data_IF_200463155692
#
_entry.id   IF_200463155692
#
_cell.length_a   1.000
_cell.length_b   1.000
_cell.length_c   1.000
_cell.angle_alpha   90.00
_cell.angle_beta   90.00
_cell.angle_gamma   90.00
#
_symmetry.space_group_name_H-M   'P 1'
#
loop_
_entity.id
_entity.type
_entity.pdbx_description
1 polymer ?
#
# COMPACT_ATOMS: atom_id res chain seq x y z
N UNK A 1 -10.77 -12.55 -10.79
CA UNK A 1 -11.44 -14.15 -9.95
C UNK A 1 -12.46 -14.27 -11.52
N UNK A 2 -12.65 -15.87 -12.10
CA UNK A 2 -13.25 -15.84 -12.95
C UNK A 2 -14.77 -15.81 -12.58
N UNK A 3 -15.76 -15.16 -13.61
CA UNK A 3 -17.37 -14.54 -13.49
C UNK A 3 -17.85 -16.23 -12.71
N UNK A 4 -17.09 -17.55 -12.75
CA UNK A 4 -17.97 -18.64 -12.24
C UNK A 4 -17.55 -18.37 -10.88
N UNK A 5 -16.12 -17.62 -9.76
CA UNK A 5 -15.93 -17.66 -8.95
C UNK A 5 -16.65 -16.72 -8.11
N UNK A 6 -17.18 -15.59 -9.01
CA UNK A 6 -18.08 -14.40 -8.68
C UNK A 6 -19.53 -14.95 -7.82
N UNK A 7 -19.98 -15.53 -10.07
CA UNK A 7 -21.07 -16.28 -9.74
C UNK A 7 -21.90 -17.09 -8.41
N UNK A 8 -20.23 -18.19 -7.70
CA UNK A 8 -20.35 -19.03 -6.80
C UNK A 8 -20.44 -18.28 -5.40
N UNK A 9 -19.49 -17.30 -5.10
CA UNK A 9 -19.67 -16.62 -4.27
C UNK A 9 -20.89 -15.74 -3.71
N UNK A 10 -21.52 -14.91 -4.83
CA UNK A 10 -22.70 -14.87 -4.57
C UNK A 10 -23.77 -15.26 -4.69
N UNK A 11 -23.97 -16.15 -5.13
CA UNK A 11 -24.83 -17.95 -4.92
C UNK A 11 -24.89 -18.25 -3.22
N UNK A 12 -23.41 -18.16 -2.72
CA UNK A 12 -23.49 -18.89 -1.16
C UNK A 12 -23.60 -17.21 -0.24
N UNK A 13 -23.11 -16.57 -0.65
CA UNK A 13 -23.75 -15.02 0.25
C UNK A 13 -25.48 -14.86 0.37
N UNK A 14 -26.19 -15.75 -0.64
CA UNK A 14 -27.77 -15.49 -0.61
C UNK A 14 -28.20 -16.77 -0.22
N UNK A 15 -27.32 -17.40 0.57
CA UNK A 15 -27.39 -18.72 1.39
C UNK A 15 -27.64 -18.16 3.22
N UNK A 16 -28.96 -18.24 3.59
CA UNK A 16 -28.69 -18.28 4.92
C UNK A 16 -27.67 -19.68 5.85
N UNK A 17 -26.87 -20.02 5.21
CA UNK A 17 -26.04 -20.55 6.14
C UNK A 17 -24.40 -20.25 6.09
N UNK A 18 -23.72 -19.37 7.09
CA UNK A 18 -22.71 -18.92 6.76
C UNK A 18 -21.61 -20.11 6.65
N UNK A 19 -21.95 -21.14 7.99
CA UNK A 19 -21.11 -22.40 7.70
C UNK A 19 -20.74 -22.89 7.00
N UNK A 20 -22.10 -23.44 6.45
CA UNK A 20 -22.01 -24.20 4.93
C UNK A 20 -20.29 -23.62 4.02
N UNK A 21 -20.99 -21.90 3.56
CA UNK A 21 -20.39 -21.25 2.85
C UNK A 21 -18.84 -21.16 3.20
N UNK A 22 -18.48 -21.12 4.23
CA UNK A 22 -17.28 -21.37 5.29
C UNK A 22 -16.37 -22.88 5.05
N UNK A 23 -16.93 -23.78 5.42
CA UNK A 23 -16.57 -25.05 4.84
C UNK A 23 -16.19 -25.17 3.37
N UNK A 24 -16.88 -24.60 2.70
CA UNK A 24 -16.99 -25.06 1.23
C UNK A 24 -15.88 -24.28 0.41
N UNK A 25 -15.75 -22.74 0.58
CA UNK A 25 -14.21 -22.20 0.68
C UNK A 25 -13.05 -22.64 1.19
N UNK A 26 -13.36 -22.88 2.20
CA UNK A 26 -12.16 -23.79 2.52
C UNK A 26 -11.83 -24.67 2.13
N UNK A 27 -12.85 -25.73 1.44
CA UNK A 27 -12.57 -27.41 0.92
C UNK A 27 -11.94 -27.05 -0.70
N UNK A 28 -12.33 -25.96 -1.37
CA UNK A 28 -12.16 -26.02 -2.67
C UNK A 28 -10.72 -24.25 -2.86
N UNK A 29 -11.21 -23.67 -2.03
CA UNK A 29 -9.94 -22.72 -1.98
C UNK A 29 -9.01 -22.49 -0.93
N UNK A 30 -9.01 -23.25 0.25
CA UNK A 30 -8.10 -23.24 1.08
C UNK A 30 -7.71 -22.43 2.16
N UNK A 31 -9.00 -21.32 2.01
CA UNK A 31 -8.96 -20.05 2.80
C UNK A 31 -10.14 -20.38 3.40
N UNK A 32 -10.06 -20.30 4.94
CA UNK A 32 -10.92 -20.10 6.11
C UNK A 32 -11.69 -18.50 6.38
N UNK A 33 -12.40 -18.52 5.52
CA UNK A 33 -13.61 -17.49 6.04
C UNK A 33 -13.87 -17.65 7.33
N UNK A 34 -13.47 -16.25 8.40
CA UNK A 34 -14.17 -16.22 9.75
C UNK A 34 -15.71 -15.99 9.30
N UNK A 35 -16.46 -16.64 10.29
CA UNK A 35 -17.73 -16.79 10.48
C UNK A 35 -18.27 -15.61 10.93
N UNK A 36 -18.54 -14.74 10.16
CA UNK A 36 -19.53 -13.19 10.95
C UNK A 36 -20.89 -13.69 10.29
N UNK A 37 -21.64 -13.78 11.75
CA UNK A 37 -23.29 -14.15 11.65
C UNK A 37 -23.54 -12.30 11.20
N UNK A 38 -24.32 -12.34 9.46
CA UNK A 38 -24.70 -11.29 8.51
C UNK A 38 -25.87 -10.90 9.46
N UNK A 39 -26.94 -11.79 10.64
CA UNK A 39 -27.69 -11.31 11.05
C UNK A 39 -28.03 -10.40 12.02
N UNK A 40 -26.58 -10.74 12.57
CA UNK A 40 -25.77 -10.29 13.52
C UNK A 40 -26.05 -8.53 13.97
N UNK A 41 -27.05 -7.79 14.24
CA UNK A 41 -27.09 -6.35 14.69
C UNK A 41 -26.16 -5.97 14.50
N UNK A 42 -24.95 -5.71 15.68
CA UNK A 42 -23.18 -5.44 15.18
C UNK A 42 -22.79 -4.96 14.12
N UNK A 43 -22.82 -6.47 14.05
CA UNK A 43 -22.23 -6.79 12.65
C UNK A 43 -22.88 -6.02 11.11
N UNK A 44 -23.90 -6.05 11.25
CA UNK A 44 -24.55 -4.98 9.77
C UNK A 44 -24.70 -3.69 10.45
N UNK A 45 -24.17 -2.96 11.65
CA UNK A 45 -23.96 -1.71 12.03
C UNK A 45 -22.55 -1.14 11.48
N UNK A 46 -22.12 -2.00 12.08
CA UNK A 46 -20.21 -2.17 11.70
C UNK A 46 -20.63 -2.13 10.00
N UNK A 47 -20.86 -2.87 9.29
CA UNK A 47 -20.83 -3.01 7.94
C UNK A 47 -21.50 -1.66 7.20
N UNK A 48 -22.57 -1.00 8.01
CA UNK A 48 -22.93 -0.02 7.28
C UNK A 48 -21.69 1.24 7.36
N UNK A 49 -21.20 1.52 8.66
CA UNK A 49 -19.96 2.26 8.80
C UNK A 49 -18.90 2.16 7.97
N UNK A 50 -18.35 0.95 7.60
CA UNK A 50 -17.85 0.59 6.63
C UNK A 50 -17.69 1.06 5.18
N UNK A 51 -19.31 0.89 5.23
CA UNK A 51 -19.94 1.09 3.39
C UNK A 51 -19.44 2.82 3.16
N UNK A 52 -19.90 3.39 4.71
CA UNK A 52 -20.03 4.83 4.71
C UNK A 52 -18.94 5.63 5.12
N UNK A 53 -17.85 4.83 5.28
CA UNK A 53 -16.40 5.38 5.21
C UNK A 53 -15.73 5.43 3.65
N UNK A 54 -15.77 4.13 3.11
CA UNK A 54 -15.69 3.81 1.65
C UNK A 54 -16.32 5.22 1.08
N UNK A 55 -17.75 5.33 1.03
CA UNK A 55 -17.91 6.67 0.55
C UNK A 55 -17.43 7.74 0.58
N UNK A 56 -17.18 7.95 2.01
CA UNK A 56 -16.92 9.20 2.59
C UNK A 56 -14.97 9.60 1.59
N UNK A 57 -14.50 8.74 1.44
CA UNK A 57 -13.26 8.83 0.78
C UNK A 57 -13.31 9.15 -0.83
N UNK A 58 -14.67 7.97 -1.27
CA UNK A 58 -14.40 8.32 -2.60
C UNK A 58 -15.04 9.93 -2.88
N UNK A 59 -16.19 10.24 -1.93
CA UNK A 59 -16.26 11.70 -2.46
C UNK A 59 -15.24 12.36 -2.31
N UNK A 60 -14.39 12.76 -0.88
CA UNK A 60 -13.35 13.34 -0.73
C UNK A 60 -12.38 13.16 -2.11
N UNK A 61 -12.12 12.02 -2.46
CA UNK A 61 -11.57 11.96 -3.51
C UNK A 61 -11.88 13.03 -5.10
N UNK A 62 -12.87 12.77 -5.07
CA UNK A 62 -13.84 13.66 -6.43
C UNK A 62 -13.55 15.12 -6.31
N UNK A 63 -13.77 15.70 -4.50
CA UNK A 63 -13.91 16.47 -4.33
C UNK A 63 -12.21 17.79 -5.25
N UNK A 64 -11.57 16.54 -4.17
CA UNK A 64 -10.06 17.46 -4.71
C UNK A 64 -9.64 16.80 -5.82
N UNK A 65 -9.94 15.92 -7.22
CA UNK A 65 -10.46 15.70 -8.04
C UNK A 65 -10.76 16.71 -9.60
N UNK A 66 -12.31 17.04 -8.70
CA UNK A 66 -13.21 18.61 -9.79
C UNK A 66 -12.28 19.70 -9.61
N UNK A 67 -12.09 19.97 -8.57
CA UNK A 67 -11.71 21.12 -7.61
C UNK A 67 -10.39 22.26 -8.28
N UNK A 68 -9.44 20.75 -9.35
CA UNK A 68 -8.22 21.48 -9.95
C UNK A 68 -7.85 22.43 -9.13
N UNK A 69 -7.32 22.77 -8.07
CA UNK A 69 -7.47 24.11 -7.34
C UNK A 69 -5.70 24.52 -7.67
N UNK A 70 -5.62 25.41 -8.46
CA UNK A 70 -3.98 25.63 -8.49
C UNK A 70 -3.52 25.58 -7.21
N UNK A 71 -2.43 24.92 -6.91
CA UNK A 71 -1.58 25.08 -5.73
C UNK A 71 -1.27 26.62 -5.21
N UNK A 72 -1.12 27.52 -5.73
CA UNK A 72 -1.95 28.97 -5.54
C UNK A 72 -2.90 29.79 -4.20
N UNK A 73 -3.73 29.03 -4.98
CA UNK A 73 -4.86 29.66 -4.15
C UNK A 73 -5.61 28.94 -2.58
N UNK A 74 -4.47 29.86 -1.42
CA UNK A 74 -4.65 29.40 -0.57
C UNK A 74 -5.77 29.26 0.30
N UNK A 75 -6.96 29.95 0.18
CA UNK A 75 -8.30 30.47 0.33
C UNK A 75 -9.29 29.19 0.07
N UNK A 76 -9.20 28.57 -1.41
CA UNK A 76 -10.10 27.74 -1.84
C UNK A 76 -9.09 26.50 -1.25
N UNK A 77 -8.21 26.52 -1.21
CA UNK A 77 -7.33 25.57 -0.49
C UNK A 77 -8.12 25.05 0.99
N UNK A 78 -8.30 26.15 1.69
CA UNK A 78 -8.67 26.00 3.53
C UNK A 78 -10.06 25.75 2.98
N UNK A 79 -10.82 26.19 2.37
CA UNK A 79 -12.01 26.08 2.38
C UNK A 79 -12.59 24.40 1.91
N UNK A 80 -11.68 24.04 1.22
CA UNK A 80 -11.70 22.12 0.89
C UNK A 80 -11.23 21.47 1.34
N UNK A 81 -10.20 21.75 2.15
CA UNK A 81 -9.47 21.11 3.57
C UNK A 81 -10.78 21.40 4.68
N UNK A 82 -11.54 22.12 5.36
CA UNK A 82 -12.29 22.41 6.19
C UNK A 82 -13.75 21.74 6.05
N UNK A 83 -14.12 21.67 4.59
CA UNK A 83 -15.03 20.39 3.74
C UNK A 83 -14.31 19.02 4.30
N UNK A 84 -13.40 18.62 3.74
CA UNK A 84 -12.38 17.34 3.72
C UNK A 84 -13.04 16.78 5.63
N UNK A 85 -12.18 18.00 6.09
CA UNK A 85 -11.98 17.44 7.71
C UNK A 85 -13.62 17.59 8.18
N UNK A 86 -14.72 18.15 8.18
CA UNK A 86 -16.11 17.67 8.40
C UNK A 86 -16.80 16.51 7.98
N UNK A 87 -16.83 16.11 6.76
CA UNK A 87 -16.62 15.12 6.34
C UNK A 87 -16.08 13.80 7.07
N UNK A 88 -15.08 13.72 7.29
CA UNK A 88 -14.55 12.96 7.92
C UNK A 88 -14.89 12.65 9.63
N UNK A 89 -15.17 13.73 10.36
CA UNK A 89 -15.55 13.71 11.37
C UNK A 89 -16.80 12.79 11.80
N UNK A 90 -17.56 13.28 10.62
CA UNK A 90 -18.78 12.48 10.40
C UNK A 90 -18.65 11.10 10.74
N UNK A 91 -17.48 10.11 10.06
CA UNK A 91 -17.51 9.06 9.69
C UNK A 91 -16.56 8.43 11.49
N UNK A 92 -15.59 9.23 12.08
CA UNK A 92 -14.72 8.90 13.30
C UNK A 92 -16.14 8.76 13.98
N UNK A 93 -16.76 10.59 14.53
CA UNK A 93 -18.09 10.47 15.42
C UNK A 93 -19.18 8.69 15.21
N UNK A 94 -19.19 8.17 13.90
CA UNK A 94 -19.94 7.16 13.75
C UNK A 94 -19.16 5.61 14.36
N UNK A 95 -18.00 5.68 13.88
CA UNK A 95 -17.18 4.59 14.76
C UNK A 95 -17.00 4.87 16.41
N UNK A 96 -16.53 6.20 16.75
CA UNK A 96 -17.10 6.21 18.16
C UNK A 96 -18.26 5.82 18.79
N UNK A 97 -19.33 6.21 18.28
CA UNK A 97 -20.43 5.64 18.73
C UNK A 97 -21.11 4.22 18.55
N UNK A 98 -20.52 3.09 17.46
CA UNK A 98 -20.08 2.17 17.62
C UNK A 98 -19.45 1.53 18.96
N UNK A 99 -18.32 2.47 18.76
CA UNK A 99 -17.75 1.69 19.89
C UNK A 99 -17.72 1.46 21.40
N UNK A 100 -17.87 2.87 21.64
CA UNK A 100 -19.41 2.67 23.16
C UNK A 100 -20.19 1.76 23.36
N UNK A 101 -20.81 1.48 22.41
CA UNK A 101 -21.95 0.69 21.95
C UNK A 101 -21.40 -0.84 22.16
N UNK A 102 -20.17 -1.22 21.17
CA UNK A 102 -19.90 -2.52 21.10
C UNK A 102 -18.40 -2.79 21.17
N UNK A 103 -17.76 -2.21 22.90
CA UNK A 103 -16.84 -2.28 23.44
C UNK A 103 -15.48 -3.39 23.26
N UNK A 104 -16.39 -4.26 23.20
CA UNK A 104 -15.16 -5.66 22.63
C UNK A 104 -15.16 -6.51 21.48
N UNK A 105 -16.13 -5.15 20.46
CA UNK A 105 -16.46 -5.49 18.94
C UNK A 105 -14.50 -5.29 18.26
N UNK A 106 -13.43 -6.36 18.70
CA UNK A 106 -12.47 -6.46 17.73
C UNK A 106 -12.06 -5.77 16.18
N UNK A 107 -13.23 -6.44 15.64
CA UNK A 107 -13.56 -6.22 14.15
C UNK A 107 -13.99 -4.28 14.20
N UNK A 108 -14.51 -4.08 15.27
CA UNK A 108 -14.83 -2.42 14.99
C UNK A 108 -13.50 -1.51 15.06
N UNK A 109 -12.59 -1.84 16.53
CA UNK A 109 -11.61 -1.25 16.11
C UNK A 109 -10.42 -1.09 15.12
N UNK A 110 -10.70 -2.54 14.57
CA UNK A 110 -9.52 -2.68 13.06
C UNK A 110 -9.97 -2.18 12.03
N UNK A 111 -11.37 -2.16 11.95
CA UNK A 111 -12.20 -1.36 10.68
C UNK A 111 -11.56 0.15 10.86
N UNK A 112 -11.97 0.73 12.29
CA UNK A 112 -11.83 2.38 12.45
C UNK A 112 -10.39 2.47 12.12
N UNK A 113 -9.17 1.92 12.73
CA UNK A 113 -8.03 2.04 12.18
C UNK A 113 -7.77 2.29 11.07
N UNK A 114 -8.87 1.20 9.98
CA UNK A 114 -8.07 1.53 8.79
C UNK A 114 -8.31 2.50 8.16
N UNK A 115 -9.90 3.13 8.66
CA UNK A 115 -9.98 4.53 8.41
C UNK A 115 -9.05 5.77 8.55
N UNK A 116 -8.83 5.79 9.97
CA UNK A 116 -7.86 6.76 10.15
C UNK A 116 -6.39 6.84 9.95
N UNK A 117 -6.04 5.35 9.21
CA UNK A 117 -4.85 5.38 8.73
C UNK A 117 -5.21 5.91 7.22
N UNK A 118 -6.28 5.75 6.89
CA UNK A 118 -6.69 5.97 5.50
C UNK A 118 -7.19 7.41 4.84
N UNK A 119 -6.89 8.06 5.74
CA UNK A 119 -7.04 10.17 6.19
C UNK A 119 -5.77 9.89 7.08
N UNK A 120 -4.73 9.49 7.35
CA UNK A 120 -3.27 9.82 7.27
C UNK A 120 -2.96 10.30 8.83
N UNK A 121 -4.73 9.62 9.92
CA UNK A 121 -4.29 10.00 11.59
C UNK A 121 -3.40 8.60 11.90
N UNK A 122 -2.43 8.40 11.53
CA UNK A 122 -1.74 7.49 11.78
C UNK A 122 -1.84 6.67 13.43
N UNK A 123 -1.36 7.55 14.10
CA UNK A 123 -1.12 7.62 15.73
C UNK A 123 -2.67 7.09 16.06
N UNK A 124 -4.12 7.62 15.73
CA UNK A 124 -5.05 6.98 16.36
C UNK A 124 -5.16 5.99 15.77
N UNK A 125 -4.70 5.42 14.53
CA UNK A 125 -4.75 4.29 13.50
C UNK A 125 -4.27 3.03 14.43
N UNK A 126 -2.88 3.20 15.13
CA UNK A 126 -2.07 2.64 15.83
C UNK A 126 -2.99 2.29 17.10
N UNK A 127 -3.52 3.30 17.86
CA UNK A 127 -4.41 3.00 19.11
C UNK A 127 -5.29 1.95 18.91
N UNK A 128 -6.37 2.03 17.84
CA UNK A 128 -7.12 1.49 17.42
C UNK A 128 -6.74 -0.21 17.02
N UNK A 129 -5.69 -0.07 16.22
CA UNK A 129 -4.83 -1.31 16.24
C UNK A 129 -4.69 -2.27 17.18
N UNK A 130 -4.28 -1.63 18.69
CA UNK A 130 -3.40 -1.97 19.77
C UNK A 130 -4.72 -2.60 20.11
N UNK A 131 -5.82 -1.95 20.54
CA UNK A 131 -6.88 -2.51 21.09
C UNK A 131 -7.64 -3.67 20.32
N UNK A 132 -7.82 -3.74 19.25
CA UNK A 132 -8.56 -4.90 18.12
C UNK A 132 -7.39 -6.09 18.53
N UNK A 133 -6.32 -5.86 18.46
CA UNK A 133 -4.99 -7.25 18.98
C UNK A 133 -4.87 -7.34 20.49
N UNK A 134 -5.57 -6.47 21.21
CA UNK A 134 -5.83 -6.66 22.60
C UNK A 134 -7.29 -8.06 22.95
N UNK A 135 -8.33 -7.45 22.08
CA UNK A 135 -9.33 -7.96 21.91
C UNK A 135 -9.15 -9.41 21.70
N UNK A 136 -9.02 -9.66 19.97
CA UNK A 136 -8.51 -10.80 18.91
C UNK A 136 -7.16 -10.82 18.71
N UNK A 137 -6.28 -10.92 19.44
CA UNK A 137 -5.16 -11.64 19.12
C UNK A 137 -4.52 -12.75 18.06
N UNK A 138 -5.55 -13.05 17.76
CA UNK A 138 -5.37 -14.40 16.62
C UNK A 138 -5.83 -13.66 15.30
N UNK A 139 -6.17 -12.70 15.14
CA UNK A 139 -6.89 -12.03 14.26
C UNK A 139 -5.30 -11.88 13.37
N UNK A 140 -4.94 -11.84 11.73
CA UNK A 140 -4.00 -12.18 11.50
C UNK A 140 -3.67 -10.98 10.93
N UNK A 141 -4.93 -9.85 10.20
CA UNK A 141 -5.12 -8.32 9.81
C UNK A 141 -4.17 -7.34 10.44
N UNK A 142 -5.35 -7.78 11.73
CA UNK A 142 -4.18 -6.43 13.04
C UNK A 142 -2.77 -6.54 12.99
N UNK A 143 -2.42 -7.51 13.42
CA UNK A 143 -0.50 -7.95 13.03
C UNK A 143 -0.11 -6.96 11.89
N UNK A 144 -0.50 -7.52 10.51
CA UNK A 144 -0.16 -6.48 9.45
C UNK A 144 -0.31 -5.37 9.44
N UNK A 145 -1.87 -4.98 10.07
CA UNK A 145 -1.78 -3.53 10.38
C UNK A 145 -1.06 -2.98 10.78
N UNK A 146 -0.26 -3.44 12.06
CA UNK A 146 0.24 -2.68 12.96
C UNK A 146 1.64 -2.88 12.27
N UNK A 147 2.47 -4.29 11.79
CA UNK A 147 3.47 -3.82 11.04
C UNK A 147 3.79 -2.98 9.90
N UNK A 148 2.77 -2.76 9.41
CA UNK A 148 3.23 -1.51 8.42
C UNK A 148 3.17 -0.57 9.39
N UNK A 149 2.42 -0.09 10.17
CA UNK A 149 2.53 1.20 11.17
C UNK A 149 3.79 1.10 11.48
N UNK A 150 4.55 0.28 11.96
CA UNK A 150 5.90 0.30 12.33
C UNK A 150 6.92 0.03 11.07
N UNK A 151 6.50 -0.40 10.14
CA UNK A 151 7.65 0.10 9.42
C UNK A 151 7.58 1.19 9.02
N UNK A 152 6.75 1.86 8.60
CA UNK A 152 6.57 3.77 7.79
C UNK A 152 7.09 4.44 8.93
N UNK A 153 6.45 4.51 10.27
CA UNK A 153 7.62 4.78 11.63
C UNK A 153 9.04 4.55 11.89
N UNK A 154 9.50 3.58 11.29
CA UNK A 154 10.93 3.25 11.21
C UNK A 154 11.75 2.17 12.81
N UNK A 155 9.93 1.15 13.67
CA UNK A 155 10.07 0.74 14.27
C UNK A 155 10.42 -0.85 13.63
N UNK A 156 11.28 -0.95 12.62
CA UNK A 156 11.59 -1.84 11.74
C UNK A 156 11.51 -3.46 12.47
N UNK A 157 12.30 -3.73 13.44
CA UNK A 157 12.40 -4.92 14.46
C UNK A 157 10.83 -5.23 15.04
N UNK A 158 9.74 -4.37 15.15
CA UNK A 158 8.82 -4.62 15.51
C UNK A 158 7.85 -5.01 14.30
N UNK A 159 8.05 -4.38 13.17
CA UNK A 159 7.62 -4.52 11.87
C UNK A 159 7.81 -5.85 11.57
N UNK A 160 9.19 -6.36 11.71
CA UNK A 160 9.48 -7.95 10.82
C UNK A 160 8.63 -9.01 12.02
N UNK A 161 8.63 -8.73 12.70
CA UNK A 161 8.04 -9.25 14.17
C UNK A 161 6.64 -9.62 13.80
N UNK A 162 6.24 -8.61 13.52
CA UNK A 162 4.77 -8.25 13.86
C UNK A 162 4.06 -9.18 12.09
N UNK A 163 4.79 -8.95 10.76
CA UNK A 163 4.57 -9.38 9.89
C UNK A 163 4.54 -11.22 9.91
N UNK A 164 6.17 -11.46 10.28
CA UNK A 164 5.71 -13.13 11.04
C UNK A 164 4.58 -13.27 11.49
N UNK A 165 3.82 -12.95 12.77
CA UNK A 165 3.30 -13.30 13.44
C UNK A 165 1.71 -13.52 12.14
N UNK A 166 2.04 -12.35 11.40
CA UNK A 166 0.50 -12.19 10.41
C UNK A 166 0.44 -13.70 9.68
N UNK A 167 1.67 -13.79 9.07
CA UNK A 167 2.02 -15.33 8.04
C UNK A 167 1.60 -16.56 9.06
N UNK A 168 2.22 -16.53 10.13
CA UNK A 168 2.24 -17.38 10.92
C UNK A 168 0.67 -18.16 11.23
N UNK A 169 -0.10 -16.77 11.33
CA UNK A 169 -1.30 -16.70 11.87
C UNK A 169 -2.59 -17.15 10.49
N UNK A 170 -2.07 -16.73 9.60
CA UNK A 170 -2.93 -16.97 8.06
C UNK A 170 -1.69 -16.93 6.53
N UNK A 171 -0.62 -18.20 6.94
CA UNK A 171 0.05 -18.41 5.37
C UNK A 171 -0.53 -18.87 4.07
N UNK A 172 -2.22 -18.14 4.02
CA UNK A 172 -2.54 -18.50 2.94
C UNK A 172 -2.87 -16.51 2.24
N UNK A 173 -2.70 -15.81 2.90
CA UNK A 173 -3.12 -14.39 2.77
C UNK A 173 -1.90 -14.04 1.65
N UNK A 174 -1.98 -13.80 0.74
CA UNK A 174 -0.86 -13.07 -0.42
C UNK A 174 -0.50 -11.83 0.21
N UNK A 175 -1.15 -10.91 0.91
CA UNK A 175 -0.89 -9.52 0.94
C UNK A 175 0.00 -9.31 1.92
N UNK A 176 -0.05 -10.54 3.38
CA UNK A 176 0.59 -10.29 4.40
C UNK A 176 2.43 -10.84 3.94
N UNK A 177 2.57 -11.40 3.16
CA UNK A 177 3.85 -11.58 2.02
C UNK A 177 4.71 -10.77 1.36
N UNK A 178 3.42 -10.15 0.57
CA UNK A 178 3.56 -8.45 -0.51
C UNK A 178 4.04 -7.63 0.75
N UNK A 179 3.69 -6.92 1.52
CA UNK A 179 3.80 -5.91 2.46
C UNK A 179 5.53 -6.37 3.52
N UNK A 180 5.82 -7.96 3.75
CA UNK A 180 6.64 -7.94 4.47
C UNK A 180 7.74 -7.69 3.49
N UNK A 181 7.56 -8.26 1.98
CA UNK A 181 8.80 -8.41 0.82
C UNK A 181 9.16 -6.94 0.87
N UNK A 182 8.59 -6.27 0.83
CA UNK A 182 8.18 -4.79 0.43
C UNK A 182 9.01 -4.14 1.42
N UNK A 183 8.22 -4.26 2.73
CA UNK A 183 9.52 -3.60 3.91
C UNK A 183 10.73 -4.07 3.72
N UNK A 184 11.18 -5.42 4.16
CA UNK A 184 12.31 -5.95 3.85
C UNK A 184 12.92 -5.14 2.63
N UNK A 185 12.50 -5.23 1.58
CA UNK A 185 13.38 -5.21 0.52
C UNK A 185 13.47 -3.29 0.51
N UNK A 186 12.94 -2.50 0.94
CA UNK A 186 12.80 -0.89 1.55
C UNK A 186 14.30 -0.63 2.48
N UNK A 187 13.84 -1.14 3.26
CA UNK A 187 14.83 -1.45 5.14
C UNK A 187 16.04 -2.28 4.78
N UNK A 188 16.84 -2.22 3.74
CA UNK A 188 17.73 -4.02 4.09
C UNK A 188 18.69 -3.62 4.65
N UNK A 189 19.11 -2.21 5.10
CA UNK A 189 20.10 -2.06 6.34
C UNK A 189 19.59 -2.61 7.55
N UNK A 190 18.40 -2.20 8.11
CA UNK A 190 17.62 -2.74 9.24
C UNK A 190 17.37 -4.26 8.90
N UNK A 191 17.32 -5.15 8.31
CA UNK A 191 16.87 -5.98 7.53
C UNK A 191 18.51 -7.27 7.87
N UNK A 192 19.08 -6.22 7.33
CA UNK A 192 20.58 -7.16 7.50
C UNK A 192 20.95 -7.23 9.08
N UNK A 193 20.75 -6.72 9.41
CA UNK A 193 20.80 -6.12 11.22
C UNK A 193 20.28 -7.61 11.85
N UNK A 194 18.79 -7.18 11.69
CA UNK A 194 17.95 -7.78 12.34
C UNK A 194 18.02 -9.78 11.94
N UNK A 195 18.40 -9.99 11.03
CA UNK A 195 18.50 -11.26 10.18
C UNK A 195 19.93 -11.48 10.56
N UNK A 196 20.89 -10.52 10.60
CA UNK A 196 22.13 -10.99 10.45
C UNK A 196 22.86 -11.84 9.27
N UNK A 197 22.29 -11.45 7.44
CA UNK A 197 23.10 -12.00 7.12
C UNK A 197 23.39 -10.30 6.09
N UNK A 198 23.73 -10.71 4.72
CA UNK A 198 24.08 -9.46 4.14
C UNK A 198 23.46 -9.16 2.99
N UNK A 199 23.91 -8.41 2.55
CA UNK A 199 22.65 -7.64 1.62
C UNK A 199 21.84 -8.95 0.18
N UNK A 200 23.05 -9.34 -0.21
CA UNK A 200 22.21 -10.13 -1.16
C UNK A 200 21.02 -11.26 -0.53
N UNK A 201 21.79 -12.00 0.66
CA UNK A 201 20.73 -12.70 1.12
C UNK A 201 20.10 -11.75 1.65
N UNK A 202 19.41 -10.54 1.77
CA UNK A 202 17.83 -9.78 2.09
C UNK A 202 17.55 -9.76 0.97
N UNK A 203 18.12 -9.30 0.05
CA UNK A 203 17.36 -9.36 -1.54
C UNK A 203 16.83 -10.91 -2.17
N UNK A 204 17.64 -11.60 -1.69
CA UNK A 204 17.16 -13.43 -1.72
C UNK A 204 15.80 -13.16 -0.81
N UNK A 205 15.93 -12.86 0.10
CA UNK A 205 14.81 -13.06 1.59
C UNK A 205 13.41 -12.23 0.63
N UNK A 206 13.50 -10.89 0.44
CA UNK A 206 12.42 -9.96 -0.02
C UNK A 206 11.70 -11.07 -1.47
N UNK A 207 12.48 -10.86 -2.31
CA UNK A 207 12.23 -12.29 -3.75
C UNK A 207 11.82 -13.54 -3.53
N UNK A 208 12.11 -14.35 -2.27
CA UNK A 208 11.39 -15.34 -1.43
C UNK A 208 10.04 -15.02 -1.22
N UNK A 209 9.72 -14.14 0.02
CA UNK A 209 8.55 -13.66 -0.01
C UNK A 209 7.51 -13.45 -1.04
N UNK A 210 7.74 -12.52 -2.03
CA UNK A 210 7.27 -11.88 -2.97
C UNK A 210 6.27 -13.41 -3.80
N UNK A 211 7.38 -14.42 -4.02
CA UNK A 211 7.59 -15.44 -4.82
C UNK A 211 6.40 -16.06 -4.23
N UNK A 212 6.09 -16.15 -2.91
CA UNK A 212 5.18 -16.88 -2.05
C UNK A 212 3.74 -16.13 -2.29
N UNK A 213 3.64 -14.75 -2.19
CA UNK A 213 2.89 -13.99 -2.55
C UNK A 213 2.21 -14.59 -3.94
N UNK A 214 2.89 -14.35 -5.20
CA UNK A 214 2.58 -14.68 -6.28
C UNK A 214 2.06 -15.94 -6.11
N UNK A 215 1.97 -17.11 -5.59
CA UNK A 215 2.05 -18.32 -5.99
C UNK A 215 0.51 -18.70 -5.11
N UNK A 216 0.24 -17.75 -4.25
CA UNK A 216 -1.00 -17.65 -3.81
C UNK A 216 -2.15 -16.55 -4.57
N UNK A 217 -1.30 -15.47 -5.67
CA UNK A 217 -2.09 -14.83 -6.16
C UNK A 217 -1.48 -14.77 -7.80
N UNK A 218 -1.60 -15.38 -8.40
CA UNK A 218 -0.40 -15.77 -9.63
C UNK A 218 -1.43 -14.86 -10.59
N UNK A 219 -2.64 -14.49 -10.67
CA UNK A 219 -3.24 -13.46 -11.63
C UNK A 219 -3.05 -11.97 -11.26
N UNK A 220 -2.59 -11.93 -10.36
CA UNK A 220 -2.34 -10.48 -9.46
C UNK A 220 -1.14 -9.83 -10.44
N UNK A 221 -1.60 -8.35 -11.02
CA UNK A 221 -0.70 -7.92 -11.62
C UNK A 221 -0.07 -6.42 -11.07
N UNK A 222 -0.52 -6.49 -9.48
CA UNK A 222 0.39 -5.53 -9.12
C UNK A 222 1.29 -5.98 -8.20
N UNK A 223 1.28 -7.08 -7.52
CA UNK A 223 1.96 -7.76 -7.41
C UNK A 223 3.20 -8.43 -8.16
N UNK A 224 2.48 -8.61 -9.20
CA UNK A 224 3.81 -9.11 -10.51
C UNK A 224 4.62 -7.89 -10.73
N UNK A 225 4.06 -6.72 -10.79
CA UNK A 225 5.05 -5.30 -11.11
C UNK A 225 5.96 -5.38 -9.41
N UNK A 226 4.88 -5.26 -8.19
CA UNK A 226 5.72 -5.23 -7.46
C UNK A 226 7.78 -6.31 -7.23
N UNK A 227 7.05 -7.27 -7.49
CA UNK A 227 8.06 -8.28 -7.38
C UNK A 227 8.90 -7.45 -8.90
N UNK A 228 8.74 -7.54 -9.70
CA UNK A 228 10.04 -7.20 -10.99
C UNK A 228 10.15 -5.88 -10.97
N UNK A 229 9.84 -5.21 -10.07
CA UNK A 229 10.68 -3.75 -9.52
C UNK A 229 11.70 -4.01 -8.70
N UNK A 230 11.38 -4.74 -7.74
CA UNK A 230 12.38 -5.14 -6.69
C UNK A 230 13.71 -5.34 -7.40
N UNK A 231 13.80 -5.86 -8.71
CA UNK A 231 15.34 -6.07 -8.95
C UNK A 231 15.59 -4.98 -9.78
N UNK A 232 15.54 -3.69 -9.64
CA UNK A 232 15.90 -2.34 -10.22
C UNK A 232 17.26 -2.06 -9.19
N UNK A 233 16.58 -2.42 -7.45
CA UNK A 233 17.28 -2.08 -6.32
C UNK A 233 19.11 -3.13 -6.31
N UNK A 234 18.78 -4.31 -7.23
CA UNK A 234 19.76 -5.45 -6.98
C UNK A 234 20.53 -5.07 -7.35
N UNK A 235 22.29 -4.64 -6.91
CA UNK A 235 23.40 -4.77 -8.14
C UNK A 235 24.71 -6.01 -7.53
N UNK A 236 24.82 -6.44 -8.35
CA UNK A 236 24.59 -6.64 -9.77
C UNK A 236 22.69 -6.96 -10.07
N UNK A 237 22.68 -6.14 -11.45
CA UNK A 237 21.21 -6.87 -12.15
C UNK A 237 21.18 -7.77 -12.19
N UNK A 238 20.58 -8.67 -11.52
CA UNK A 238 19.96 -10.34 -11.82
C UNK A 238 19.14 -9.88 -13.53
N UNK A 239 19.86 -10.02 -14.26
CA UNK A 239 18.89 -9.72 -15.68
C UNK A 239 18.57 -10.50 -16.46
N UNK A 240 18.48 -11.63 -16.06
CA UNK A 240 17.66 -12.96 -16.63
C UNK A 240 16.12 -12.83 -15.79
N UNK A 241 16.56 -12.92 -14.31
CA UNK A 241 15.63 -13.18 -13.50
C UNK A 241 14.60 -11.74 -13.40
N UNK A 242 14.77 -10.91 -13.89
CA UNK A 242 14.06 -9.14 -13.83
C UNK A 242 13.23 -9.84 -15.47
N UNK A 243 13.86 -10.09 -16.56
CA UNK A 243 12.88 -10.61 -17.56
C UNK A 243 12.02 -11.57 -17.70
N UNK A 244 12.72 -12.19 -16.99
CA UNK A 244 11.08 -13.30 -16.84
C UNK A 244 10.38 -12.90 -15.09
N UNK A 245 10.41 -12.24 -14.56
CA UNK A 245 9.33 -11.11 -13.72
C UNK A 245 8.76 -10.30 -14.99
N UNK A 246 8.99 -9.49 -15.19
CA UNK A 246 8.53 -8.37 -16.42
C UNK A 246 8.13 -9.47 -17.11
N UNK A 247 8.63 -10.42 -17.73
CA UNK A 247 7.68 -11.33 -19.10
C UNK A 247 6.39 -12.11 -18.22
N UNK A 248 6.41 -12.38 -16.98
CA UNK A 248 5.77 -12.86 -16.23
C UNK A 248 4.17 -11.96 -16.34
N UNK A 249 4.73 -10.36 -15.40
CA UNK A 249 3.64 -9.18 -15.39
C UNK A 249 2.90 -9.15 -16.77
N UNK A 250 4.00 -9.07 -18.24
CA UNK A 250 2.65 -9.02 -19.32
C UNK A 250 1.95 -10.03 -19.73
N UNK A 251 1.92 -11.10 -19.33
CA UNK A 251 1.06 -12.07 -19.38
C UNK A 251 -0.36 -12.03 -18.31
N UNK A 252 0.18 -11.19 -17.47
CA UNK A 252 -1.16 -11.14 -16.33
C UNK A 252 -2.19 -9.97 -17.01
N UNK A 253 -0.92 -9.01 -17.24
CA UNK A 253 -1.98 -7.74 -17.69
C UNK A 253 -3.46 -7.99 -18.82
N UNK A 254 -4.33 -7.09 -18.30
CA UNK A 254 -5.71 -7.62 -18.74
C UNK A 254 -6.35 -6.52 -20.00
N UNK A 255 -5.40 -5.31 -19.65
CA UNK A 255 -5.91 -4.44 -20.68
C UNK A 255 -4.90 -3.47 -21.70
N UNK A 256 -4.54 -2.84 -22.36
CA UNK A 256 -3.85 -2.52 -23.00
C UNK A 256 -2.82 -1.18 -22.49
N UNK A 257 -3.32 -0.45 -21.19
CA UNK A 257 -2.68 0.12 -20.69
C UNK A 257 -1.63 -0.53 -19.26
N UNK A 258 -2.64 -1.74 -18.90
CA UNK A 258 -1.28 -2.55 -18.02
C UNK A 258 0.04 -2.90 -19.06
N UNK A 259 -0.63 -3.39 -20.19
CA UNK A 259 0.35 -3.86 -21.11
C UNK A 259 1.33 -3.19 -21.39
N UNK A 260 0.86 -1.94 -21.98
CA UNK A 260 2.33 -0.43 -22.44
C UNK A 260 3.11 -0.63 -21.00
N UNK A 261 2.25 -0.23 -19.83
CA UNK A 261 3.20 0.10 -18.91
C UNK A 261 4.57 -1.21 -18.45
N UNK A 262 4.18 -2.06 -18.45
CA UNK A 262 4.44 -3.55 -18.60
C UNK A 262 5.55 -2.98 -20.07
N UNK A 263 5.56 -3.13 -21.24
CA UNK A 263 6.18 -2.86 -21.77
C UNK A 263 7.05 -2.08 -21.92
N UNK A 264 7.07 -0.90 -21.06
CA UNK A 264 8.35 0.22 -20.73
C UNK A 264 9.19 -0.04 -20.02
N UNK A 265 8.81 -1.31 -18.72
CA UNK A 265 9.20 -1.92 -17.95
C UNK A 265 10.45 -3.10 -18.81
N UNK A 266 10.08 -3.96 -19.42
CA UNK A 266 10.86 -4.80 -20.35
C UNK A 266 12.04 -3.95 -21.29
N UNK A 267 11.27 -2.33 -21.71
CA UNK A 267 12.15 -1.79 -22.26
C UNK A 267 13.49 -1.32 -22.05
N UNK A 268 13.17 -1.03 -20.55
CA UNK A 268 14.55 -0.43 -19.66
C UNK A 268 15.19 -1.48 -19.38
N UNK A 269 14.68 -2.94 -19.07
CA UNK A 269 15.55 -3.82 -18.82
C UNK A 269 16.25 -4.68 -19.79
N UNK A 270 16.03 -4.78 -21.23
CA UNK A 270 16.15 -5.28 -22.21
C UNK A 270 17.23 -3.81 -22.57
N UNK A 271 17.39 -2.87 -22.45
CA UNK A 271 18.25 -1.81 -22.57
C UNK A 271 19.61 -1.66 -21.68
N UNK A 272 19.06 -1.99 -20.90
CA UNK A 272 20.32 -2.49 -19.78
C UNK A 272 21.11 -3.59 -19.93
N UNK A 273 20.67 -4.56 -20.40
CA UNK A 273 20.73 -5.98 -20.50
C UNK A 273 21.65 -5.80 -22.73
N UNK A 274 21.65 -4.87 -22.85
CA UNK A 274 22.37 -4.86 -24.29
C UNK A 274 21.19 -5.49 -25.09
N UNK A 275 20.19 -5.49 -25.27
CA UNK A 275 18.93 -6.19 -26.05
C UNK A 275 18.22 -5.02 -26.72
N UNK A 276 19.05 -3.95 -27.71
CA UNK A 276 18.54 -3.24 -28.03
C UNK A 276 17.44 -2.71 -29.12
N UNK A 277 17.56 -3.77 -29.66
CA UNK A 277 16.49 -4.25 -30.89
C UNK A 277 15.27 -4.52 -30.28
N UNK A 278 15.17 -5.61 -29.26
CA UNK A 278 14.34 -6.00 -28.38
C UNK A 278 13.48 -4.55 -27.84
N UNK A 279 14.41 -4.07 -27.54
CA UNK A 279 13.95 -2.75 -26.60
C UNK A 279 13.43 -1.52 -27.77
N UNK A 280 13.88 -1.59 -28.51
CA UNK A 280 13.26 -0.95 -29.27
C UNK A 280 11.78 -1.47 -29.85
N UNK A 281 11.45 -2.23 -30.33
CA UNK A 281 10.35 -2.89 -30.01
C UNK A 281 9.26 -2.72 -28.98
N UNK A 282 9.58 -3.10 -27.95
CA UNK A 282 8.58 -2.70 -27.21
C UNK A 282 8.50 -1.13 -26.98
N UNK A 283 9.31 -0.37 -27.27
CA UNK A 283 8.92 1.17 -27.33
C UNK A 283 8.09 1.31 -28.61
N UNK A 284 7.81 0.59 -29.80
CA UNK A 284 7.07 1.10 -30.81
C UNK A 284 5.69 0.54 -30.32
N UNK A 285 5.89 -0.68 -29.68
CA UNK A 285 4.29 -0.74 -29.24
C UNK A 285 3.73 0.03 -28.42
N UNK A 286 4.17 0.81 -27.86
CA UNK A 286 3.42 1.76 -26.65
C UNK A 286 2.95 2.84 -27.87
N UNK A 287 1.14 3.03 -27.91
CA UNK A 287 0.88 4.29 -28.16
C UNK A 287 0.04 5.11 -27.28
N UNK A 288 -0.47 4.52 -25.91
CA UNK A 288 -1.00 5.11 -25.07
C UNK A 288 -0.65 6.94 -24.55
N UNK A 289 -1.11 7.72 -25.54
CA UNK A 289 -0.26 9.33 -24.97
C UNK A 289 -0.45 9.46 -23.26
N UNK A 290 -0.84 8.91 -22.54
CA UNK A 290 -0.26 8.68 -20.76
C UNK A 290 1.17 8.46 -20.69
N UNK A 291 1.74 7.20 -21.64
CA UNK A 291 3.16 6.81 -21.65
C UNK A 291 4.01 7.60 -22.61
N UNK A 292 3.90 8.56 -23.55
CA UNK A 292 4.17 9.37 -24.23
C UNK A 292 6.34 10.04 -23.93
N UNK A 293 5.68 10.63 -22.95
CA UNK A 293 6.95 11.45 -22.47
C UNK A 293 7.99 10.24 -21.44
N UNK A 294 7.32 9.05 -20.65
CA UNK A 294 8.59 8.13 -20.15
C UNK A 294 8.59 7.35 -21.67
N UNK A 295 8.36 7.07 -22.33
CA UNK A 295 8.86 6.27 -23.75
C UNK A 295 9.81 7.01 -24.30
N UNK A 296 9.21 8.52 -24.35
CA UNK A 296 10.74 9.42 -25.13
C UNK A 296 11.49 9.30 -24.13
N UNK A 297 11.71 9.04 -22.71
CA UNK A 297 12.84 9.20 -21.93
C UNK A 297 13.68 7.98 -22.14
N UNK A 298 12.83 6.55 -22.26
CA UNK A 298 13.32 5.65 -22.49
C UNK A 298 13.85 5.16 -23.71
N UNK A 299 13.70 5.87 -25.12
CA UNK A 299 14.31 5.83 -26.39
C UNK A 299 15.24 6.49 -26.47
N UNK A 300 15.82 8.12 -25.44
CA UNK A 300 16.37 8.56 -25.42
C UNK A 300 17.49 7.41 -24.56
N UNK A 301 17.98 7.04 -23.60
CA UNK A 301 18.21 6.24 -22.82
C UNK A 301 19.05 4.92 -23.70
N UNK A 302 17.85 4.78 -24.21
CA UNK A 302 18.49 3.31 -25.60
C UNK A 302 19.27 3.66 -26.56
N UNK A 303 18.84 4.94 -27.19
CA UNK A 303 19.87 6.14 -27.87
C UNK A 303 21.45 5.90 -27.54
N UNK A 304 21.58 6.64 -26.24
CA UNK A 304 22.47 6.98 -25.62
C UNK A 304 24.08 5.38 -25.08
N UNK A 305 22.98 4.34 -24.79
CA UNK A 305 23.19 2.75 -24.57
C UNK A 305 23.56 2.44 -25.76
N UNK A 306 22.88 2.53 -27.22
CA UNK A 306 23.36 1.94 -28.51
C UNK A 306 25.04 2.57 -29.07
N UNK A 307 24.85 4.05 -28.42
CA UNK A 307 25.46 4.89 -29.16
C UNK A 307 26.08 6.04 -28.12
N UNK A 308 27.48 5.23 -26.94
CA UNK A 308 27.78 6.18 -26.41
C UNK A 308 28.43 7.08 -26.88
N UNK A 309 28.56 7.97 -26.09
CA UNK A 309 28.76 9.31 -26.85
C UNK A 309 30.32 9.53 -26.60
N UNK A 310 31.09 9.55 -27.68
CA UNK A 310 32.92 9.65 -27.85
C UNK A 310 33.34 10.45 -27.27
N UNK A 311 33.35 10.91 -26.00
CA UNK A 311 34.35 11.76 -25.16
C UNK A 311 35.32 11.37 -25.40
N UNK A 312 36.35 12.30 -26.10
CA UNK A 312 37.86 12.31 -25.48
C UNK A 312 38.40 12.36 -24.26
N UNK A 313 39.10 11.43 -24.17
CA UNK A 313 39.43 11.14 -22.68
C UNK A 313 40.34 12.62 -22.57
N UNK A 314 39.59 13.64 -21.23
CA UNK A 314 39.77 14.25 -20.12
C UNK A 314 40.17 13.38 -18.84
N UNK A 315 40.44 13.14 -18.34
CA UNK A 315 40.63 12.75 -16.67
C UNK A 315 40.26 13.93 -16.31
N UNK A 316 38.64 13.06 -15.88
CA UNK A 316 37.93 14.03 -14.39
C UNK A 316 37.98 13.54 -13.73
N UNK A 317 38.64 13.77 -12.25
CA UNK A 317 39.06 13.56 -11.15
C UNK A 317 37.60 12.90 -10.20
N UNK A 318 37.78 11.65 -9.77
CA UNK A 318 36.77 10.79 -8.88
C UNK A 318 36.09 12.28 -8.00
N UNK A 319 34.85 12.54 -7.83
CA UNK A 319 34.05 12.73 -6.94
C UNK A 319 32.33 13.02 -7.68
N UNK A 320 31.78 12.27 -7.03
CA UNK A 320 30.31 12.31 -7.25
C UNK A 320 29.79 11.80 -8.35
N UNK A 321 29.14 10.50 -8.19
CA UNK A 321 28.02 10.09 -9.09
C UNK A 321 27.15 10.77 -8.34
N UNK A 322 26.28 12.08 -8.69
CA UNK A 322 24.81 11.86 -8.81
C UNK A 322 24.17 11.40 -9.33
N UNK A 323 23.63 10.08 -8.49
CA UNK A 323 22.87 9.54 -9.01
C UNK A 323 20.67 10.20 -9.27
N UNK A 324 20.51 10.20 -10.14
CA UNK A 324 19.38 11.40 -10.20
C UNK A 324 18.29 10.76 -10.12
N UNK A 325 17.86 10.36 -8.80
CA UNK A 325 16.28 9.40 -8.00
C UNK A 325 15.30 10.22 -8.79
N UNK A 326 15.13 10.68 -9.59
CA UNK A 326 14.00 11.50 -9.89
C UNK A 326 13.50 10.95 -11.40
N UNK A 327 14.17 9.54 -11.60
CA UNK A 327 13.70 8.43 -12.74
C UNK A 327 12.40 8.23 -11.98
N UNK A 328 12.84 6.81 -10.64
CA UNK A 328 12.46 6.22 -9.84
C UNK A 328 10.33 6.73 -9.41
N UNK A 329 10.73 8.11 -8.98
CA UNK A 329 9.56 9.01 -8.25
C UNK A 329 8.27 9.06 -9.58
N UNK A 330 8.71 9.40 -11.20
CA UNK A 330 7.68 9.75 -11.86
C UNK A 330 6.84 8.58 -12.39
N UNK A 331 7.68 7.02 -12.37
CA UNK A 331 7.22 6.00 -12.42
C UNK A 331 6.60 5.27 -11.44
N UNK A 332 6.93 5.10 -10.42
CA UNK A 332 6.34 5.09 -9.09
C UNK A 332 4.94 5.79 -8.99
N UNK A 333 5.12 7.39 -9.32
CA UNK A 333 3.64 8.18 -9.17
C UNK A 333 2.24 7.76 -9.97
N UNK A 334 2.78 6.53 -11.30
CA UNK A 334 1.40 5.79 -12.03
C UNK A 334 1.53 4.17 -11.64
N UNK A 335 2.08 3.89 -10.65
CA UNK A 335 1.78 2.24 -10.15
C UNK A 335 1.84 2.21 -8.60
N UNK A 336 2.47 3.48 -7.82
CA UNK A 336 2.71 3.56 -6.31
C UNK A 336 0.66 4.19 -6.25
N UNK A 337 0.27 5.09 -6.66
CA UNK A 337 -1.18 5.01 -6.85
C UNK A 337 -2.01 3.96 -6.41
N UNK A 338 -1.58 2.65 -6.76
CA UNK A 338 -2.10 1.25 -6.68
C UNK A 338 -1.58 0.69 -5.14
N UNK A 339 -0.55 0.89 -4.62
CA UNK A 339 0.06 0.62 -3.87
C UNK A 339 0.10 0.26 -2.16
N UNK A 340 -0.27 1.64 -2.07
CA UNK A 340 -0.27 2.20 -0.83
C UNK A 340 -1.66 1.95 -0.11
N UNK A 341 -2.53 1.09 -0.57
CA UNK A 341 -3.86 0.75 0.03
C UNK A 341 -3.68 -0.90 0.44
N UNK A 342 -3.32 -1.22 1.63
CA UNK A 342 -3.31 -2.69 1.63
C UNK A 342 -4.41 -2.88 1.90
N UNK A 343 -5.24 -3.99 1.34
CA UNK A 343 -6.83 -4.04 1.53
C UNK A 343 -7.24 -4.80 2.77
N UNK A 344 -7.84 -3.94 3.17
CA UNK A 344 -8.53 -4.49 4.73
C UNK A 344 -9.09 -5.29 4.30
N UNK A 345 -8.42 -7.09 4.45
CA UNK A 345 -9.58 -8.00 4.12
C UNK A 345 -10.87 -7.99 5.39
N UNK A 346 -11.38 -7.51 4.92
CA UNK A 346 -12.30 -7.87 6.13
C UNK A 346 -13.42 -8.74 5.52
N UNK A 347 -12.88 -10.00 6.00
CA UNK A 347 -13.08 -11.47 5.86
C UNK A 347 -14.44 -11.49 6.12
N UNK A 348 -15.01 -11.54 4.49
CA UNK A 348 -16.27 -12.33 4.64
C UNK A 348 -17.24 -10.92 3.39
N UNK A 349 -16.71 -9.96 3.53
CA UNK A 349 -17.48 -9.12 2.27
C UNK A 349 -17.49 -9.17 1.22
N UNK A 350 -17.81 -8.96 -0.10
CA UNK A 350 -17.71 -9.50 -1.52
C UNK A 350 -16.44 -7.69 -1.33
N UNK A 351 -15.69 -8.71 -2.17
CA UNK A 351 -14.29 -7.27 -2.50
C UNK A 351 -15.12 -6.31 -3.67
N UNK A 352 -15.20 -5.08 -2.40
CA UNK A 352 -16.26 -3.95 -3.63
C UNK A 352 -14.83 -3.76 -4.97
N UNK A 353 -15.27 -4.24 -6.16
CA UNK A 353 -14.45 -4.21 -7.34
C UNK A 353 -14.10 -3.08 -7.52
N UNK A 354 -12.92 -1.97 -6.65
CA UNK A 354 -12.15 -1.67 -7.05
C UNK A 354 -11.75 -0.57 -5.47
N UNK A 355 -10.73 -1.12 -5.11
CA UNK A 355 -10.28 -0.62 -3.91
C UNK A 355 -9.88 0.87 -4.75
N UNK A 356 -10.49 2.03 -3.92
CA UNK A 356 -10.43 3.27 -4.05
C UNK A 356 -8.77 3.90 -4.20
N UNK A 357 -8.32 4.37 -4.98
CA UNK A 357 -6.90 4.96 -5.09
C UNK A 357 -6.92 5.74 -4.08
N UNK A 358 -6.35 5.48 -3.20
CA UNK A 358 -5.81 7.19 -2.39
C UNK A 358 -4.90 7.84 -3.20
N UNK A 359 -5.15 9.27 -3.38
CA UNK A 359 -4.57 10.11 -4.17
C UNK A 359 -3.33 10.63 -2.95
N UNK A 360 -2.70 10.70 -3.26
CA UNK A 360 -1.40 11.19 -2.63
C UNK A 360 -1.82 12.72 -2.10
N UNK A 361 -2.38 13.47 -2.94
CA UNK A 361 -3.29 14.24 -2.87
C UNK A 361 -3.71 14.99 -1.62
N UNK A 362 -4.45 13.91 -0.95
CA UNK A 362 -5.25 14.02 0.30
C UNK A 362 -4.10 14.54 1.32
N UNK A 363 -3.15 13.28 1.29
CA UNK A 363 -2.14 13.98 2.60
C UNK A 363 -1.51 15.42 2.17
N UNK A 364 -0.98 15.51 0.90
CA UNK A 364 -0.01 16.71 0.33
C UNK A 364 -0.84 17.75 0.54
N UNK A 365 -2.34 17.79 0.39
CA UNK A 365 -3.22 19.18 0.66
C UNK A 365 -3.57 19.36 2.44
N UNK A 366 -3.81 17.81 3.42
CA UNK A 366 -3.68 18.43 4.43
C UNK A 366 -2.31 18.67 5.16
N UNK A 367 -1.38 18.17 4.76
CA UNK A 367 -0.05 18.31 5.75
C UNK A 367 0.25 20.11 4.80
N UNK A 368 0.05 20.54 3.79
CA UNK A 368 0.25 22.51 3.31
C UNK A 368 -0.63 22.95 4.38
N UNK A 369 -1.18 22.57 5.71
CA UNK A 369 -1.67 23.44 6.39
C UNK A 369 -1.03 23.76 7.60
N UNK A 370 -0.51 24.91 8.06
CA UNK A 370 -0.06 24.39 9.49
C UNK A 370 -0.76 24.53 10.49
N UNK A 371 -0.24 23.26 11.47
CA UNK A 371 -0.91 23.00 12.42
C UNK A 371 -1.84 24.24 13.44
N UNK A 372 -3.26 24.01 13.32
CA UNK A 372 -4.02 24.76 14.27
C UNK A 372 -3.84 24.11 15.88
N UNK A 373 -3.42 24.84 16.15
CA UNK A 373 -2.86 24.63 17.64
C UNK A 373 -4.09 25.26 18.26
N UNK A 374 -4.85 24.65 18.63
CA UNK A 374 -6.24 24.92 19.37
C UNK A 374 -5.87 25.90 20.71
N UNK A 375 -6.64 27.35 21.11
CA UNK A 375 -5.39 28.20 21.83
C UNK A 375 -6.22 27.63 23.07
N UNK A 376 -5.56 27.13 23.78
CA UNK A 376 -5.62 26.82 25.37
C UNK A 376 -6.39 27.63 25.78
N UNK A 377 -7.76 27.39 25.90
CA UNK A 377 -8.58 28.52 26.90
C UNK A 377 -8.22 28.03 28.26
N UNK A 378 -7.86 28.84 28.86
CA UNK A 378 -7.25 29.37 29.96
C UNK A 378 -7.58 28.16 31.23
N UNK A 379 -7.02 27.75 31.60
CA UNK A 379 -6.54 27.05 32.65
C UNK A 379 -5.79 27.37 33.70
N UNK A 380 -6.21 28.64 34.64
CA UNK A 380 -5.11 29.18 35.67
C UNK A 380 -4.10 28.20 36.30
N UNK A 381 -2.81 28.22 36.04
CA UNK A 381 -1.36 27.75 36.71
C UNK A 381 -1.75 27.98 38.22
N UNK A 382 -2.13 27.19 39.36
CA UNK A 382 -1.84 26.99 41.16
C UNK A 382 -0.52 27.78 41.17
N UNK A 383 -0.74 28.19 42.19
CA UNK A 383 0.56 28.26 42.81
C UNK A 383 1.57 27.82 43.21
N UNK A 384 3.09 27.97 43.33
CA UNK A 384 3.51 26.67 43.80
C UNK A 384 3.95 26.51 45.03
N UNK A 385 3.64 25.72 45.66
CA UNK A 385 3.99 25.35 47.33
C UNK A 385 5.02 25.53 47.40
N UNK A 386 5.67 26.19 49.02
CA UNK A 386 6.58 26.28 49.52
C UNK A 386 7.19 24.86 50.07
N UNK A 387 8.91 24.77 49.25
CA UNK A 387 9.37 23.51 50.02
C UNK A 387 9.82 24.04 51.15
N UNK A 388 9.50 23.04 52.52
CA UNK A 388 10.44 23.54 53.34
C UNK A 388 11.51 23.26 53.62
N UNK A 389 12.83 24.01 54.21
CA UNK A 389 14.35 23.74 54.53
C UNK A 389 13.86 23.43 55.65
N UNK A 390 14.25 21.66 56.02
CA UNK A 390 15.19 21.46 56.77
C UNK A 390 16.74 21.40 57.09
N UNK A 391 17.04 21.72 58.48
CA UNK A 391 18.53 21.71 58.67
C UNK A 391 19.31 20.86 58.94
#
# INVERSE_FOLDING_TARGET
MNDLTIGLLSALLATNQPQAVSNLVQQHMGVSLPIVDVNDPAERELRNLMIGDDAALDEVNDWINTNNIARTNTPAIAELNKRILARFEIVKHGYDGFLRNHPDSARGFLAYGSFLNDIGDEDGAKVQYENSKQLDPKNPAVWNQLANYYGENGELTNAFADYTEAIRLDPAEPVYYQNFATTVYLYRKDAREFYGINEQQVFDKALGLYRQAMKLAPQNLVLAVDYAESYYGIKPLRTNDALVAWTNALTIAKDDNEREGVLLHLARVKTAAGFYDEAQAHLDAVTNAAFLDLKTRLARSLADHKNPPTNSVEEIPTNKVVVSTNLAAAVTNVVTATTNRLPVLTNGLPALTNPPVFSPKIVAVMTNVPPIIPKASGLQAAPPSLREQRP
#
